data_IF_148806409049
#
_entry.id   IF_148806409049
#
_cell.length_a   1.000
_cell.length_b   1.000
_cell.length_c   1.000
_cell.angle_alpha   90.00
_cell.angle_beta   90.00
_cell.angle_gamma   90.00
#
_symmetry.space_group_name_H-M   'P 1'
#
loop_
_entity.id
_entity.type
_entity.pdbx_description
1 polymer ?
#
# COMPACT_ATOMS: atom_id res chain seq x y z
N UNK A 1 -9.90 -5.45 11.01
CA UNK A 1 -10.05 -3.96 11.52
C UNK A 1 -10.65 -3.24 10.07
N UNK A 2 -10.13 -3.50 9.31
CA UNK A 2 -10.20 -2.32 8.79
C UNK A 2 -11.30 -2.83 7.18
N UNK A 3 -11.47 -3.57 7.04
CA UNK A 3 -12.62 -4.66 6.11
C UNK A 3 -13.83 -4.15 6.56
N UNK A 4 -14.18 -4.39 7.96
CA UNK A 4 -15.46 -4.11 7.77
C UNK A 4 -15.43 -2.32 8.69
N UNK A 5 -14.45 -1.44 8.83
CA UNK A 5 -15.03 -0.10 8.18
C UNK A 5 -15.37 0.16 6.95
N UNK A 6 -14.27 -0.50 5.39
CA UNK A 6 -14.94 -0.08 4.45
C UNK A 6 -16.78 -0.70 4.12
N UNK A 7 -17.01 -1.61 4.66
CA UNK A 7 -18.06 -2.48 4.73
C UNK A 7 -18.97 -1.70 5.39
N UNK A 8 -18.75 -0.70 7.13
CA UNK A 8 -19.28 0.05 7.33
C UNK A 8 -19.82 1.09 7.05
N UNK A 9 -18.20 1.65 5.85
CA UNK A 9 -18.17 2.89 5.15
C UNK A 9 -19.82 3.06 4.29
N UNK A 10 -19.68 1.52 3.27
CA UNK A 10 -20.28 1.71 2.06
C UNK A 10 -21.79 1.63 2.71
N UNK A 11 -22.61 0.99 4.07
CA UNK A 11 -23.39 1.16 4.38
C UNK A 11 -24.22 2.65 4.76
N UNK A 12 -23.70 3.06 5.09
CA UNK A 12 -23.69 4.64 5.54
C UNK A 12 -23.55 5.34 4.46
N UNK A 13 -22.71 5.31 3.17
CA UNK A 13 -22.43 6.71 2.02
C UNK A 13 -23.81 5.80 0.83
N UNK A 14 -24.44 4.47 0.85
CA UNK A 14 -25.28 4.59 0.36
C UNK A 14 -26.49 5.12 0.38
N UNK A 15 -26.61 5.38 2.01
CA UNK A 15 -28.06 5.69 2.39
C UNK A 15 -28.11 8.04 2.05
N UNK A 16 -26.72 7.85 1.58
CA UNK A 16 -26.80 9.49 1.25
C UNK A 16 -26.64 9.44 0.13
N UNK A 17 -26.49 8.52 -0.75
CA UNK A 17 -26.64 9.01 -2.08
C UNK A 17 -27.74 9.46 -3.16
N UNK A 18 -27.77 10.64 -3.67
CA UNK A 18 -28.86 10.74 -4.78
C UNK A 18 -29.03 9.35 -5.57
N UNK A 19 -29.83 9.33 -6.59
CA UNK A 19 -30.42 8.16 -7.52
C UNK A 19 -29.00 8.21 -8.49
N UNK A 20 -28.24 9.24 -8.73
CA UNK A 20 -26.84 9.16 -9.53
C UNK A 20 -25.81 9.27 -8.97
N UNK A 21 -25.98 9.40 -7.78
CA UNK A 21 -24.63 9.57 -6.74
C UNK A 21 -24.00 8.17 -6.97
N UNK A 22 -22.36 8.69 -7.10
CA UNK A 22 -21.43 7.65 -7.29
C UNK A 22 -20.53 7.32 -5.93
N UNK A 23 -20.16 6.08 -5.65
CA UNK A 23 -18.94 6.26 -4.15
C UNK A 23 -17.53 5.75 -5.03
N UNK A 24 -16.44 6.81 -4.84
CA UNK A 24 -15.26 6.55 -5.67
C UNK A 24 -14.67 6.04 -4.42
N UNK A 25 -13.39 4.63 -4.02
CA UNK A 25 -12.72 4.03 -3.09
C UNK A 25 -11.35 3.82 -3.77
N UNK A 26 -10.92 4.75 -3.23
CA UNK A 26 -8.98 3.99 -3.82
C UNK A 26 -8.69 3.37 -2.39
N UNK A 27 -8.33 2.22 -2.66
CA UNK A 27 -7.98 1.46 -1.86
C UNK A 27 -6.13 0.21 -2.21
N UNK A 28 -5.89 -0.05 -1.07
CA UNK A 28 -4.08 -0.11 -1.25
C UNK A 28 -4.23 -1.92 -1.96
N UNK A 29 -3.93 -2.23 -3.52
CA UNK A 29 -3.65 -3.43 -3.90
C UNK A 29 -2.82 -4.17 -3.71
N UNK A 30 -2.11 -4.27 -2.81
CA UNK A 30 -1.27 -5.13 -1.96
C UNK A 30 -1.57 -6.08 -0.36
N UNK A 31 -0.94 -7.23 -0.35
CA UNK A 31 -1.43 -7.58 0.67
C UNK A 31 -0.95 -7.31 1.76
N UNK A 32 -2.36 -7.31 3.13
CA UNK A 32 -3.63 -8.18 2.93
C UNK A 32 -4.58 -7.38 2.39
N UNK A 33 -4.31 -6.73 1.70
CA UNK A 33 -5.39 -5.36 1.63
C UNK A 33 -6.31 -6.01 0.71
N UNK A 34 -5.60 -6.38 -0.62
CA UNK A 34 -6.54 -7.14 -2.01
C UNK A 34 -7.19 -7.95 -1.55
N UNK A 35 -7.12 -8.82 -0.56
CA UNK A 35 -7.87 -9.75 0.29
C UNK A 35 -9.90 -9.19 0.33
N UNK A 36 -9.65 -7.88 0.11
CA UNK A 36 -10.62 -7.44 1.00
C UNK A 36 -12.14 -7.17 0.37
N UNK A 37 -11.88 -7.74 -0.99
CA UNK A 37 -12.95 -7.73 -2.04
C UNK A 37 -14.05 -6.57 -1.50
N UNK A 38 -13.57 -5.07 -2.03
CA UNK A 38 -14.76 -4.38 -2.02
C UNK A 38 -15.55 -4.55 -2.82
N UNK A 39 -15.37 -5.29 -3.86
CA UNK A 39 -17.14 -5.38 -4.70
C UNK A 39 -17.95 -6.09 -4.04
N UNK A 40 -17.27 -6.84 -3.50
CA UNK A 40 -18.55 -7.88 -2.64
C UNK A 40 -18.83 -7.46 -0.97
N UNK A 41 -18.18 -6.25 -1.01
CA UNK A 41 -18.87 -5.62 0.24
C UNK A 41 -20.00 -4.57 -0.30
N UNK A 42 -19.35 -3.91 -1.81
CA UNK A 42 -20.29 -2.83 -2.15
C UNK A 42 -21.68 -3.34 -2.61
N UNK A 43 -21.95 -4.44 -3.10
CA UNK A 43 -22.80 -5.76 -3.66
C UNK A 43 -23.53 -5.87 -2.15
N UNK A 44 -23.42 -6.24 -1.04
CA UNK A 44 -23.92 -6.51 -0.03
C UNK A 44 -24.97 -5.22 0.34
N UNK A 45 -24.55 -4.00 0.07
CA UNK A 45 -24.94 -2.94 0.50
C UNK A 45 -26.02 -2.19 -0.72
N UNK A 46 -26.15 -2.63 -1.88
CA UNK A 46 -26.69 -2.70 -2.73
C UNK A 46 -26.54 -1.30 -3.75
N UNK A 47 -24.72 -1.53 -3.98
CA UNK A 47 -23.77 -1.13 -4.62
C UNK A 47 -23.71 -1.72 -5.86
N UNK A 48 -23.38 -1.39 -7.16
CA UNK A 48 -22.87 -1.46 -8.04
C UNK A 48 -21.31 -1.45 -8.60
N UNK A 49 -20.16 -2.08 -9.15
CA UNK A 49 -19.07 -1.56 -9.32
C UNK A 49 -19.22 -0.75 -10.92
N UNK A 50 -18.85 0.24 -11.44
CA UNK A 50 -19.33 0.93 -12.47
C UNK A 50 -18.38 0.65 -13.29
N UNK A 51 -16.85 1.32 -12.39
CA UNK A 51 -15.59 1.04 -13.26
C UNK A 51 -14.56 1.42 -12.34
N UNK A 52 -13.24 0.36 -12.44
CA UNK A 52 -11.75 0.11 -11.97
C UNK A 52 -11.29 1.54 -12.61
N UNK A 53 -10.74 2.22 -12.17
CA UNK A 53 -10.34 3.41 -12.97
C UNK A 53 -8.92 3.58 -12.10
N UNK A 54 -7.59 4.24 -12.68
CA UNK A 54 -6.86 4.91 -12.02
C UNK A 54 -7.18 6.10 -11.27
N UNK A 55 -6.80 5.74 -10.15
CA UNK A 55 -7.09 7.63 -9.16
C UNK A 55 -5.87 8.58 -10.07
N UNK A 56 -6.11 9.66 -10.51
CA UNK A 56 -5.30 11.26 -10.98
C UNK A 56 -5.99 12.36 -10.03
N UNK A 57 -5.31 12.45 -9.20
CA UNK A 57 -5.44 13.80 -8.13
C UNK A 57 -5.80 14.95 -8.73
N UNK A 58 -5.20 15.00 -10.40
CA UNK A 58 -6.10 16.05 -10.90
C UNK A 58 -7.32 16.02 -11.64
N UNK A 59 -7.62 14.94 -11.17
CA UNK A 59 -9.60 14.77 -12.03
C UNK A 59 -10.34 15.55 -10.48
N UNK A 60 -9.75 15.77 -9.82
CA UNK A 60 -10.74 16.00 -8.28
C UNK A 60 -10.05 16.90 -7.78
N UNK A 61 -9.99 18.06 -8.38
CA UNK A 61 -9.95 19.45 -7.58
C UNK A 61 -10.19 19.69 -6.41
N UNK A 62 -9.17 19.90 -5.43
CA UNK A 62 -10.07 20.45 -3.65
C UNK A 62 -9.68 19.02 -3.12
N UNK A 63 -9.22 17.94 -3.74
CA UNK A 63 -9.22 16.91 -2.45
C UNK A 63 -7.34 16.82 -2.26
N UNK A 64 -7.37 17.22 -0.93
CA UNK A 64 -6.73 17.71 -0.20
C UNK A 64 -5.96 16.06 0.94
N UNK A 65 -5.20 15.19 0.75
CA UNK A 65 -5.37 13.62 1.88
C UNK A 65 -4.68 14.33 2.88
N UNK A 66 -5.65 13.68 4.30
CA UNK A 66 -4.93 13.72 5.49
C UNK A 66 -4.72 12.25 5.86
N UNK A 67 -4.04 12.83 7.01
CA UNK A 67 -2.98 11.01 7.60
C UNK A 67 -4.15 11.23 9.10
N UNK A 68 -4.50 9.83 9.39
CA UNK A 68 -5.23 9.62 10.10
C UNK A 68 -5.28 9.60 11.57
N UNK A 69 -3.97 9.92 11.96
CA UNK A 69 -3.56 9.84 13.22
C UNK A 69 -2.29 10.66 13.26
N UNK A 70 -1.52 11.21 15.14
CA UNK A 70 -0.80 11.59 15.20
C UNK A 70 -0.27 13.45 15.29
N UNK A 71 0.76 13.31 15.51
CA UNK A 71 1.43 14.82 14.95
C UNK A 71 1.35 15.43 13.86
N UNK A 72 1.26 14.66 12.59
CA UNK A 72 1.23 14.56 11.14
C UNK A 72 -0.17 14.45 10.89
N UNK A 73 -1.15 14.26 11.35
CA UNK A 73 -2.49 14.32 10.44
C UNK A 73 -2.99 15.02 9.73
N UNK A 74 -2.80 16.68 9.99
CA UNK A 74 -3.12 17.34 9.06
C UNK A 74 -1.95 17.57 7.61
N UNK A 75 -1.27 17.15 7.82
CA UNK A 75 0.00 16.71 6.20
C UNK A 75 -0.25 15.71 5.81
N UNK A 76 -0.34 15.88 3.98
CA UNK A 76 -0.74 15.03 3.61
C UNK A 76 0.52 14.02 3.42
N UNK A 77 0.12 12.79 2.05
CA UNK A 77 0.85 11.65 2.24
C UNK A 77 1.06 11.30 0.82
N UNK A 78 2.31 10.88 0.12
CA UNK A 78 2.44 10.76 -1.47
C UNK A 78 1.03 9.81 -1.50
N UNK A 79 0.32 10.03 -3.09
CA UNK A 79 -0.63 9.46 -3.22
C UNK A 79 0.13 8.24 -4.15
N UNK A 80 1.36 8.45 -4.75
CA UNK A 80 2.21 7.12 -5.38
C UNK A 80 3.44 6.85 -4.47
N UNK A 81 2.47 6.00 -4.05
CA UNK A 81 3.26 4.94 -3.28
C UNK A 81 3.35 3.80 -4.03
N UNK A 82 4.42 3.84 -4.86
CA UNK A 82 5.58 3.03 -5.51
C UNK A 82 6.54 2.69 -4.72
N UNK A 83 6.65 1.36 -4.27
CA UNK A 83 7.77 1.10 -3.03
C UNK A 83 9.30 1.49 -3.48
N UNK A 84 9.65 1.17 -4.96
CA UNK A 84 10.54 2.28 -5.44
C UNK A 84 10.82 3.40 -4.54
N UNK A 85 10.01 4.40 -4.98
CA UNK A 85 10.00 5.98 -4.46
C UNK A 85 10.13 6.28 -3.30
N UNK A 86 9.72 4.96 -2.64
CA UNK A 86 9.70 4.87 -0.70
C UNK A 86 11.15 4.58 -0.43
N UNK A 87 11.73 3.46 -0.76
CA UNK A 87 13.21 3.20 -0.68
C UNK A 87 14.49 4.26 -1.12
N UNK A 88 14.05 4.91 -2.35
CA UNK A 88 14.92 5.94 -3.43
C UNK A 88 14.76 7.00 -1.89
N UNK A 89 13.65 7.48 -1.80
CA UNK A 89 13.62 8.65 -0.41
C UNK A 89 14.23 8.43 0.71
N UNK A 90 13.98 6.97 1.32
CA UNK A 90 14.94 6.96 2.87
C UNK A 90 16.24 6.63 2.14
N UNK A 91 16.42 6.28 1.22
CA UNK A 91 18.06 6.21 1.42
C UNK A 91 18.56 7.73 0.41
N UNK A 92 17.90 8.65 0.25
CA UNK A 92 18.28 9.58 -0.40
C UNK A 92 17.96 10.69 1.33
N UNK A 93 17.72 10.28 2.38
CA UNK A 93 17.01 11.29 3.66
C UNK A 93 18.66 10.41 4.61
N UNK A 94 18.84 9.18 4.32
CA UNK A 94 19.68 8.62 4.97
C UNK A 94 21.19 9.38 5.04
N UNK A 95 21.27 9.87 3.47
CA UNK A 95 22.64 10.06 3.34
C UNK A 95 22.45 11.35 3.69
N UNK A 96 21.85 12.27 3.66
CA UNK A 96 21.72 13.66 4.19
C UNK A 96 21.82 13.42 5.26
N UNK A 97 21.31 12.72 6.16
CA UNK A 97 21.57 12.65 7.56
C UNK A 97 22.48 12.76 7.69
N UNK A 98 23.14 11.23 7.14
CA UNK A 98 24.61 10.84 7.67
C UNK A 98 26.15 11.76 7.56
N UNK A 99 25.76 12.66 6.13
CA UNK A 99 26.93 14.09 5.95
C UNK A 99 26.67 15.06 6.43
N UNK A 100 25.41 15.41 7.47
CA UNK A 100 25.17 16.61 8.30
C UNK A 100 25.36 16.57 9.49
N UNK A 101 25.26 15.16 9.91
CA UNK A 101 25.17 15.04 11.81
C UNK A 101 26.70 14.90 12.62
N UNK A 102 27.97 14.78 11.41
CA UNK A 102 28.64 14.65 12.24
C UNK A 102 29.93 15.61 10.89
N UNK A 103 30.34 16.18 11.39
CA UNK A 103 31.28 17.34 10.50
C UNK A 103 32.43 16.31 10.46
N UNK A 104 32.59 16.48 8.44
CA UNK A 104 33.84 15.77 8.56
C UNK A 104 33.50 14.32 8.07
N UNK A 105 32.73 13.66 8.08
CA UNK A 105 32.66 12.54 7.61
C UNK A 105 33.20 12.02 6.31
N UNK A 106 33.78 11.06 5.67
CA UNK A 106 33.96 10.44 4.44
C UNK A 106 32.83 10.18 4.06
N UNK A 107 33.64 9.63 2.26
CA UNK A 107 32.20 8.97 1.61
C UNK A 107 32.54 7.56 2.05
N UNK A 108 33.41 6.86 2.12
CA UNK A 108 33.64 5.68 2.71
C UNK A 108 32.80 4.93 3.58
N UNK A 109 32.66 5.87 4.69
CA UNK A 109 31.34 4.80 5.74
C UNK A 109 29.83 5.10 5.24
N UNK A 110 29.82 6.15 4.45
CA UNK A 110 28.68 5.82 3.66
C UNK A 110 28.35 4.94 2.67
N UNK A 111 29.32 5.06 1.72
CA UNK A 111 29.73 3.17 0.93
C UNK A 111 29.26 2.24 1.63
N UNK A 112 30.49 2.02 2.62
CA UNK A 112 29.93 0.53 3.56
C UNK A 112 28.80 -0.16 4.21
N UNK A 113 27.32 1.69 4.50
CA UNK A 113 26.36 1.11 4.49
C UNK A 113 25.84 0.84 3.30
N UNK A 114 25.75 1.12 2.55
CA UNK A 114 25.03 0.92 0.92
C UNK A 114 25.88 -0.38 0.71
N UNK A 115 27.01 -0.94 0.81
CA UNK A 115 27.51 -2.16 0.41
C UNK A 115 26.55 -3.37 1.48
N UNK A 116 26.23 -2.96 2.97
CA UNK A 116 26.07 -3.56 3.83
C UNK A 116 24.71 -4.04 3.74
N UNK A 117 23.57 -3.00 3.28
CA UNK A 117 22.37 -2.82 3.13
C UNK A 117 22.44 -3.83 1.26
N UNK A 118 22.40 -3.64 0.87
CA UNK A 118 22.76 -4.28 -0.63
C UNK A 118 23.33 -6.17 -0.58
N UNK A 119 24.15 -6.52 0.74
CA UNK A 119 24.43 -7.72 1.20
C UNK A 119 22.94 -8.41 1.77
N UNK A 120 21.99 -7.41 2.69
CA UNK A 120 21.32 -8.09 3.39
C UNK A 120 20.17 -8.41 2.38
N UNK A 121 19.94 -7.06 1.61
CA UNK A 121 19.00 -7.07 0.61
C UNK A 121 18.80 -8.55 -0.17
N UNK A 122 19.75 -9.01 -0.61
CA UNK A 122 20.58 -10.26 -1.53
C UNK A 122 19.88 -11.26 -0.48
N UNK A 123 20.62 -11.39 0.78
CA UNK A 123 19.97 -12.83 1.31
C UNK A 123 18.89 -12.97 2.03
N UNK A 124 17.81 -11.89 2.21
CA UNK A 124 16.53 -11.51 2.23
C UNK A 124 16.13 -12.14 1.09
N UNK A 125 16.00 -11.41 0.06
CA UNK A 125 15.64 -12.06 -1.41
C UNK A 125 15.40 -13.38 -1.50
N UNK A 126 17.06 -14.07 -1.52
CA UNK A 126 16.61 -15.40 -1.70
C UNK A 126 16.20 -16.24 -0.40
N UNK A 127 15.89 -15.81 0.70
CA UNK A 127 15.05 -16.48 2.02
C UNK A 127 14.00 -16.44 1.45
N UNK A 128 13.33 -15.08 0.89
CA UNK A 128 11.51 -14.76 0.53
C UNK A 128 11.54 -15.99 -0.64
N UNK A 129 12.72 -16.27 -1.34
CA UNK A 129 12.11 -17.16 -2.90
C UNK A 129 11.92 -18.56 -2.33
N UNK A 130 12.95 -18.90 -1.16
CA UNK A 130 12.87 -20.58 -0.52
C UNK A 130 11.18 -20.41 0.01
N UNK A 131 10.77 -19.30 0.52
CA UNK A 131 9.41 -19.65 1.44
C UNK A 131 8.35 -19.80 -0.23
N UNK A 132 8.54 -19.26 -1.26
CA UNK A 132 7.40 -19.67 -2.01
C UNK A 132 7.49 -20.36 -2.96
N UNK A 133 9.29 -21.36 -2.87
CA UNK A 133 8.90 -23.06 -3.16
C UNK A 133 9.01 -24.00 -2.23
N UNK A 134 8.46 -23.37 -1.23
CA UNK A 134 8.07 -24.66 0.35
C UNK A 134 6.50 -25.52 -0.15
N UNK A 135 6.55 -26.57 0.02
CA UNK A 135 5.43 -27.55 -0.76
C UNK A 135 4.14 -26.89 0.41
N UNK A 136 4.01 -26.50 1.13
CA UNK A 136 2.82 -25.85 2.10
C UNK A 136 1.70 -24.81 1.04
N UNK A 137 2.04 -25.09 -0.13
CA UNK A 137 0.61 -23.81 -0.84
C UNK A 137 0.30 -25.20 -2.02
N UNK A 138 0.56 -26.12 -2.04
CA UNK A 138 -0.44 -27.07 -3.19
C UNK A 138 -1.32 -28.17 -2.00
N UNK A 139 -2.07 -27.63 -1.72
CA UNK A 139 -3.76 -28.51 -2.00
C UNK A 139 -4.26 -27.84 -2.56
N UNK A 140 -4.48 -28.21 -3.94
CA UNK A 140 -5.15 -28.29 -4.99
C UNK A 140 -6.43 -29.84 -5.01
N UNK A 141 -7.55 -29.77 -4.37
CA UNK A 141 -8.35 -30.13 -4.86
C UNK A 141 -8.51 -31.34 -5.69
N UNK A 142 -8.26 -32.48 -5.27
CA UNK A 142 -8.50 -33.74 -5.56
C UNK A 142 -10.40 -33.90 -5.80
N UNK A 143 -10.98 -33.47 -7.25
CA UNK A 143 -11.94 -33.98 -7.45
C UNK A 143 -12.53 -35.39 -6.91
N UNK A 144 -13.48 -35.55 -6.46
CA UNK A 144 -14.69 -36.76 -6.22
C UNK A 144 -14.62 -37.15 -8.08
N UNK A 145 -14.06 -37.94 -8.71
CA UNK A 145 -14.40 -39.34 -9.84
C UNK A 145 -15.37 -39.95 -9.02
N UNK A 146 -16.21 -39.75 -10.20
CA UNK A 146 -17.74 -40.87 -9.74
C UNK A 146 -17.94 -42.41 -9.23
#
# INVERSE_FOLDING_TARGET
MHRALVHGFFRNASAMLRADGEIHVNHKTTAPFNHWNLEELASQNSLALIAHVNFKVNDYPGYNNKRGAFSRCNKPFPLDYDVYYSVHQALKLGYVRYMTEVPGRDLNGSINVLEELRRLSVLRSAWLRKMLTSPCQQTTVSKMEN
#
